data_IF_823533890857
#
_entry.id   IF_823533890857
#
_cell.length_a   1.000
_cell.length_b   1.000
_cell.length_c   1.000
_cell.angle_alpha   90.00
_cell.angle_beta   90.00
_cell.angle_gamma   90.00
#
_symmetry.space_group_name_H-M   'P 1'
#
loop_
_entity.id
_entity.type
_entity.pdbx_description
1 polymer ?
#
# COMPACT_ATOMS: atom_id res chain seq x y z
N UNK A 1 -5.26 -26.15 -6.12
CA UNK A 1 -5.77 -25.40 -4.78
C UNK A 1 -5.25 -23.67 -5.23
N UNK A 2 -5.95 -23.44 -5.69
CA UNK A 2 -5.23 -21.76 -6.28
C UNK A 2 -5.03 -20.94 -5.02
N UNK A 3 -4.00 -20.55 -4.57
CA UNK A 3 -3.43 -19.58 -3.49
C UNK A 3 -3.49 -18.18 -4.18
N UNK A 4 -5.12 -18.06 -4.04
CA UNK A 4 -5.34 -16.27 -4.30
C UNK A 4 -4.77 -15.55 -3.44
N UNK A 5 -3.12 -15.44 -3.23
CA UNK A 5 -2.90 -14.11 -2.31
C UNK A 5 -3.12 -12.99 -3.03
N UNK A 6 -4.37 -12.33 -2.38
CA UNK A 6 -4.46 -10.89 -2.51
C UNK A 6 -3.34 -10.36 -1.60
N UNK A 7 -2.28 -9.53 -2.53
CA UNK A 7 -1.38 -9.39 -1.57
C UNK A 7 -1.81 -7.34 -1.05
N UNK A 8 -1.25 -7.93 1.10
CA UNK A 8 -2.25 -6.30 1.39
C UNK A 8 -3.38 -6.00 1.26
N UNK A 9 -4.16 -6.96 1.57
CA UNK A 9 -5.45 -7.33 2.48
C UNK A 9 -4.62 -7.13 4.42
N UNK A 10 -3.65 -7.66 4.05
CA UNK A 10 -2.68 -7.85 5.34
C UNK A 10 -1.80 -6.66 5.50
N UNK A 11 -1.72 -6.06 6.65
CA UNK A 11 -1.59 -4.91 7.31
C UNK A 11 0.26 -5.58 7.92
N UNK A 12 0.96 -4.70 7.23
CA UNK A 12 2.33 -5.12 7.81
C UNK A 12 2.79 -4.41 8.70
N UNK A 13 3.54 -5.70 9.77
CA UNK A 13 4.41 -5.24 11.27
C UNK A 13 5.49 -4.07 11.04
N UNK A 14 5.14 -3.06 11.91
CA UNK A 14 6.64 -1.94 12.53
C UNK A 14 7.67 -2.28 12.47
N UNK A 15 8.54 -2.59 11.81
CA UNK A 15 9.69 -2.72 12.31
C UNK A 15 10.29 -2.22 13.37
N UNK A 16 9.89 -1.48 13.96
CA UNK A 16 10.64 -0.52 15.07
C UNK A 16 9.63 -0.87 16.48
N UNK A 17 8.22 -1.10 16.10
CA UNK A 17 7.43 -1.50 17.44
C UNK A 17 7.16 -2.93 17.75
N UNK A 18 7.70 -3.27 16.49
CA UNK A 18 7.16 -4.91 15.93
C UNK A 18 5.46 -5.12 16.26
N UNK A 19 4.93 -4.33 15.98
CA UNK A 19 2.87 -3.96 15.77
C UNK A 19 2.39 -3.95 14.95
N UNK A 20 1.43 -4.43 14.49
CA UNK A 20 0.95 -4.89 13.44
C UNK A 20 0.37 -2.79 13.23
N UNK A 21 0.63 -2.42 11.76
CA UNK A 21 0.01 -1.20 11.30
C UNK A 21 -1.36 -0.75 10.87
N UNK A 22 -1.87 -0.15 11.12
CA UNK A 22 -3.34 0.13 10.65
C UNK A 22 -3.27 0.89 9.39
N UNK A 23 -4.52 0.53 8.46
CA UNK A 23 -4.74 1.36 7.48
C UNK A 23 -5.08 2.31 7.70
N UNK A 24 -4.49 3.44 7.22
CA UNK A 24 -5.00 5.34 7.82
C UNK A 24 -5.35 5.44 5.97
N UNK A 25 -4.86 5.16 4.91
CA UNK A 25 -6.05 5.84 3.88
C UNK A 25 -5.24 4.96 3.10
N UNK A 26 -6.60 4.60 2.32
CA UNK A 26 -6.51 3.59 0.83
C UNK A 26 -7.20 4.72 -0.30
N UNK A 27 -6.94 4.18 -1.26
CA UNK A 27 -7.63 5.71 -2.77
C UNK A 27 -6.59 4.95 -3.63
N UNK A 28 -7.17 6.11 -4.68
CA UNK A 28 -6.90 6.24 -6.29
C UNK A 28 -6.01 7.51 -6.52
N UNK A 29 -4.84 7.59 -7.15
CA UNK A 29 -4.18 8.68 -7.37
C UNK A 29 -4.62 8.43 -8.71
N UNK A 30 -4.41 9.46 -9.85
CA UNK A 30 -4.55 9.83 -11.26
C UNK A 30 -3.48 10.59 -11.34
N UNK A 31 -2.05 10.36 -12.10
CA UNK A 31 -0.90 10.67 -12.07
C UNK A 31 -1.04 11.43 -13.40
N UNK A 32 -1.65 12.68 -13.46
CA UNK A 32 -2.00 13.14 -14.71
C UNK A 32 -2.82 13.30 -16.06
N UNK A 33 -3.14 14.35 -16.48
CA UNK A 33 -5.21 13.96 -17.39
C UNK A 33 -4.43 13.58 -18.86
N UNK A 34 -3.53 13.45 -18.90
CA UNK A 34 -3.43 13.42 -20.75
C UNK A 34 -3.17 11.60 -21.17
N UNK A 35 -2.19 11.27 -20.64
CA UNK A 35 -1.62 9.98 -20.44
C UNK A 35 -0.85 9.32 -19.35
N UNK A 36 -2.01 9.59 -17.99
CA UNK A 36 -1.54 9.56 -16.75
C UNK A 36 -2.19 7.85 -16.39
N UNK A 37 -1.10 7.01 -15.97
CA UNK A 37 -1.77 5.68 -15.31
C UNK A 37 -2.30 5.34 -13.93
N UNK A 38 -3.79 5.44 -13.85
CA UNK A 38 -4.10 5.14 -12.36
C UNK A 38 -3.78 4.27 -11.43
N UNK A 39 -3.20 4.73 -10.82
CA UNK A 39 -2.17 4.27 -9.50
C UNK A 39 -2.97 4.10 -8.12
N UNK A 40 -3.54 2.65 -7.80
CA UNK A 40 -4.14 2.49 -6.31
C UNK A 40 -2.63 2.93 -5.32
N UNK A 41 -3.28 3.24 -4.27
CA UNK A 41 -2.44 3.53 -3.48
C UNK A 41 -2.91 3.19 -1.59
N UNK A 42 -2.04 2.36 -0.95
CA UNK A 42 -2.40 2.02 0.30
C UNK A 42 -1.51 2.61 1.61
N UNK A 43 -1.82 3.19 2.75
CA UNK A 43 -1.20 3.53 3.48
C UNK A 43 -1.22 3.43 4.53
N UNK A 44 -0.43 2.77 6.03
CA UNK A 44 -0.49 1.57 6.71
C UNK A 44 0.44 3.05 7.98
N UNK A 45 -0.02 2.67 9.28
CA UNK A 45 0.83 4.08 9.98
C UNK A 45 0.50 2.88 11.19
N UNK A 46 1.99 2.91 11.95
CA UNK A 46 1.93 2.14 12.84
C UNK A 46 1.35 3.32 13.94
N UNK A 47 0.61 2.43 15.37
CA UNK A 47 -0.47 3.28 16.08
C UNK A 47 0.64 3.55 16.96
N UNK A 48 1.46 3.31 17.23
CA UNK A 48 2.85 3.50 18.54
C UNK A 48 3.47 4.67 18.46
N UNK A 49 4.24 4.23 16.77
CA UNK A 49 5.44 5.72 16.75
C UNK A 49 4.82 6.55 15.82
N UNK A 50 3.65 6.44 15.12
CA UNK A 50 3.14 6.99 14.07
C UNK A 50 3.81 6.93 12.73
N UNK A 51 5.06 5.78 12.43
CA UNK A 51 5.50 5.50 11.15
C UNK A 51 4.73 5.11 10.24
N UNK A 52 4.86 5.80 9.56
CA UNK A 52 3.81 5.32 7.97
C UNK A 52 4.72 4.77 6.95
N UNK A 53 4.11 3.30 6.30
CA UNK A 53 4.63 3.24 4.53
C UNK A 53 3.54 3.19 3.94
N UNK A 54 3.64 3.62 2.40
CA UNK A 54 2.08 3.73 1.56
C UNK A 54 3.34 2.62 0.41
N UNK A 55 2.21 1.94 0.27
CA UNK A 55 2.31 1.23 -0.71
C UNK A 55 1.26 1.59 -2.49
N UNK A 56 1.63 1.33 -3.52
CA UNK A 56 1.37 1.64 -4.78
C UNK A 56 1.12 0.54 -5.85
N UNK A 57 -0.13 0.08 -6.77
CA UNK A 57 -0.11 -0.42 -7.80
C UNK A 57 -0.33 0.61 -9.14
N UNK A 58 0.26 0.22 -10.69
CA UNK A 58 -0.57 0.86 -11.22
C UNK A 58 -1.25 0.22 -12.28
N UNK A 59 -1.90 -1.33 -11.93
CA UNK A 59 -2.30 -1.96 -12.16
C UNK A 59 -3.02 -3.07 -11.59
N UNK A 60 -4.31 -3.50 -11.71
CA UNK A 60 -4.96 -4.39 -10.43
C UNK A 60 -4.66 -5.39 -10.57
N UNK A 61 -3.00 -6.16 -11.92
CA UNK A 61 -2.90 -7.23 -11.50
C UNK A 61 -1.26 -7.20 -11.31
N UNK A 62 -1.09 -5.67 -10.71
CA UNK A 62 0.51 -5.56 -10.44
C UNK A 62 0.73 -5.82 -9.28
N UNK A 63 1.65 -6.51 -8.60
CA UNK A 63 2.07 -6.94 -7.43
C UNK A 63 2.39 -4.90 -6.71
N UNK A 64 1.87 -4.68 -4.89
CA UNK A 64 1.88 -3.97 -4.55
C UNK A 64 3.03 -3.52 -4.28
N UNK A 65 3.59 -2.59 -4.51
CA UNK A 65 5.15 -2.17 -4.44
C UNK A 65 5.20 -0.51 -3.46
N UNK A 66 6.54 -0.28 -2.75
CA UNK A 66 6.73 1.18 -2.20
C UNK A 66 7.27 1.63 -3.29
N UNK A 67 6.72 2.70 -2.92
CA UNK A 67 7.73 3.78 -3.82
C UNK A 67 8.80 3.76 -4.00
N UNK A 68 9.63 3.68 -4.79
CA UNK A 68 10.85 3.93 -5.12
C UNK A 68 11.38 5.32 -5.46
N UNK A 69 11.75 6.67 -4.54
CA UNK A 69 11.92 7.72 -4.50
C UNK A 69 12.84 7.85 -5.05
#
# INVERSE_FOLDING_TARGET
>A
MSVETDPITDPPTCSVCDVEMRLSGEGTSKTVPLIGSQVEFRQFNCPECGRGVRYERSDPDEAWSRPTR
#
